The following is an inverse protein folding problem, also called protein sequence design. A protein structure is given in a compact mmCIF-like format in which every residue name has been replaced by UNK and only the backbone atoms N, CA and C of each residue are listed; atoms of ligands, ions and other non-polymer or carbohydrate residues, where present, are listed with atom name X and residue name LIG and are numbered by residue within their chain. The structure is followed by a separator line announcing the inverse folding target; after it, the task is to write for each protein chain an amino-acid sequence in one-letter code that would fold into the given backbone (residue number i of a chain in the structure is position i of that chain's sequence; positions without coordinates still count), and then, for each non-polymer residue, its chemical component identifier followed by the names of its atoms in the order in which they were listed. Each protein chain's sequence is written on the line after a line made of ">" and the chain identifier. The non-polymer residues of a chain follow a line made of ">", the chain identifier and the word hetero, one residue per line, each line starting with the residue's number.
data_IF_208262597355
#
_entry.id   IF_208262597355
#
_cell.length_a   1.000
_cell.length_b   1.000
_cell.length_c   1.000
_cell.angle_alpha   90.00
_cell.angle_beta   90.00
_cell.angle_gamma   90.00
#
_symmetry.space_group_name_H-M   'P 1'
#
loop_
_entity.id
_entity.type
_entity.pdbx_description
1 polymer ?
#
# COMPACT_ATOMS: atom_id res chain seq x y z
N UNK A 1 6.17 13.03 0.29
CA UNK A 1 4.43 13.49 0.43
C UNK A 1 4.00 12.89 1.42
N UNK A 2 3.25 12.88 2.44
CA UNK A 2 2.62 11.55 3.34
C UNK A 2 1.57 10.99 2.41
N UNK A 3 1.43 9.43 2.37
CA UNK A 3 0.39 8.72 2.26
C UNK A 3 -1.25 8.88 2.54
N UNK A 4 -1.01 9.48 3.83
CA UNK A 4 -2.37 10.30 4.09
C UNK A 4 -2.46 11.76 4.66
N UNK A 5 -2.96 11.93 6.17
CA UNK A 5 -3.03 13.24 6.79
C UNK A 5 -2.26 13.15 7.30
N UNK A 6 -2.30 11.96 9.11
CA UNK A 6 -1.38 12.06 9.81
C UNK A 6 0.26 11.49 9.60
N UNK A 7 0.88 11.87 10.01
CA UNK A 7 2.58 11.72 9.89
C UNK A 7 2.52 10.68 11.58
N UNK A 8 1.86 9.87 12.57
CA UNK A 8 1.86 9.01 13.68
C UNK A 8 2.33 7.84 12.72
N UNK A 9 4.01 7.58 13.61
CA UNK A 9 4.10 6.14 13.02
C UNK A 9 3.57 5.33 14.53
N UNK A 10 2.60 4.18 14.12
CA UNK A 10 2.55 3.45 15.41
C UNK A 10 3.50 2.09 15.12
N UNK A 11 3.83 1.89 13.88
CA UNK A 11 4.36 0.53 13.91
C UNK A 11 5.58 0.95 12.81
N UNK A 12 6.72 0.91 13.00
CA UNK A 12 8.46 0.71 12.09
C UNK A 12 8.30 -0.32 11.28
N UNK A 13 9.15 0.21 10.40
CA UNK A 13 9.18 -1.33 9.50
C UNK A 13 10.73 -2.37 10.06
N UNK A 14 10.56 -3.22 9.88
CA UNK A 14 11.42 -4.37 10.65
C UNK A 14 11.13 -5.76 9.37
N UNK A 15 12.03 -6.53 9.91
CA UNK A 15 12.15 -7.80 8.79
C UNK A 15 10.95 -8.64 9.67
N UNK A 16 10.23 -8.49 10.57
CA UNK A 16 8.68 -8.91 10.67
C UNK A 16 7.49 -7.98 10.19
N UNK A 17 7.94 -6.86 9.66
CA UNK A 17 7.09 -6.26 9.20
C UNK A 17 7.41 -5.18 8.37
N UNK A 18 7.11 -5.37 6.85
CA UNK A 18 7.15 -5.19 5.39
C UNK A 18 6.67 -3.84 5.44
N UNK A 19 6.20 -2.70 5.79
CA UNK A 19 6.07 -1.43 5.93
C UNK A 19 5.87 -0.58 6.79
N UNK A 20 5.15 0.71 7.26
CA UNK A 20 4.92 1.53 8.10
C UNK A 20 3.66 1.16 8.14
N UNK A 21 3.37 1.20 9.57
CA UNK A 21 1.80 1.74 9.93
C UNK A 21 1.52 3.37 10.32
N UNK A 22 0.91 3.71 9.78
CA UNK A 22 0.32 5.03 10.00
C UNK A 22 -1.02 5.38 10.53
N UNK A 23 -0.74 5.87 12.01
CA UNK A 23 -2.30 5.31 12.70
C UNK A 23 -3.62 6.83 12.28
N UNK A 24 -4.13 6.67 12.23
CA UNK A 24 -5.47 7.67 11.78
C UNK A 24 -4.98 9.15 13.14
N UNK A 25 -5.49 10.18 12.11
CA UNK A 25 -5.48 11.55 12.83
C UNK A 25 -6.00 11.36 14.41
N UNK A 26 -7.09 10.87 14.44
CA UNK A 26 -8.10 11.00 15.39
C UNK A 26 -7.71 9.08 15.56
N UNK A 27 -7.37 9.29 16.69
CA UNK A 27 -6.75 7.65 16.60
C UNK A 27 -7.84 6.77 16.91
N UNK A 28 -8.21 5.08 16.54
CA UNK A 28 -9.07 4.72 16.04
C UNK A 28 -10.35 4.78 15.35
N UNK A 29 -10.29 6.05 14.59
CA UNK A 29 -11.46 6.44 14.13
C UNK A 29 -11.09 6.38 12.55
N UNK A 30 -11.45 6.01 11.59
CA UNK A 30 -11.57 5.53 10.16
C UNK A 30 -11.92 6.49 9.50
N UNK A 31 -11.93 6.66 8.22
CA UNK A 31 -11.78 7.81 7.27
C UNK A 31 -10.97 8.19 6.95
N UNK A 32 -10.27 8.42 6.95
CA UNK A 32 -8.58 9.53 6.56
C UNK A 32 -8.46 9.06 5.36
N UNK A 33 -8.46 10.44 4.24
CA UNK A 33 -8.10 9.82 2.87
C UNK A 33 -6.63 9.19 2.86
N UNK A 34 -6.73 8.23 1.90
CA UNK A 34 -5.24 7.47 1.45
C UNK A 34 -5.15 8.51 0.07
N UNK A 35 -3.65 8.82 0.06
CA UNK A 35 -3.76 9.12 -1.32
C UNK A 35 -2.38 8.64 -1.88
N UNK A 36 -2.21 8.38 -3.46
CA UNK A 36 -1.59 7.50 -4.43
C UNK A 36 0.09 8.55 -3.94
N UNK A 37 0.81 8.00 -3.56
CA UNK A 37 2.04 8.87 -3.27
C UNK A 37 3.13 8.95 -4.46
N UNK A 38 2.78 8.57 -5.40
CA UNK A 38 3.27 8.90 -7.09
C UNK A 38 2.64 8.24 -8.06
N UNK A 39 2.86 9.03 -8.94
CA UNK A 39 2.13 8.88 -10.06
C UNK A 39 1.82 7.71 -10.42
N UNK A 40 1.12 6.41 -10.98
CA UNK A 40 1.57 5.40 -11.48
C UNK A 40 0.01 4.43 -12.02
N UNK A 41 0.47 3.70 -11.84
CA UNK A 41 -0.46 2.39 -12.83
C UNK A 41 -0.55 1.48 -11.74
N UNK A 42 -2.19 1.07 -11.48
CA UNK A 42 -3.18 0.46 -10.10
C UNK A 42 -2.81 -0.75 -10.95
N UNK A 43 -2.02 -1.77 -10.23
CA UNK A 43 -1.76 -3.26 -10.87
C UNK A 43 -2.26 -4.16 -10.03
N UNK A 44 -2.59 -4.17 -8.69
CA UNK A 44 -3.61 -4.69 -8.01
C UNK A 44 -4.73 -4.34 -6.99
N UNK A 45 -5.63 -4.81 -6.72
CA UNK A 45 -6.39 -4.50 -6.32
C UNK A 45 -7.10 -5.58 -5.51
N UNK A 46 -7.77 -5.55 -3.97
CA UNK A 46 -8.08 -6.89 -3.18
C UNK A 46 -9.24 -6.19 -2.28
N UNK A 47 -10.40 -7.05 -2.80
CA UNK A 47 -11.95 -6.50 -1.75
C UNK A 47 -12.01 -7.59 -1.10
N UNK A 48 -11.52 -6.91 0.49
CA UNK A 48 -11.81 -7.88 1.29
C UNK A 48 -13.32 -8.06 1.76
N UNK A 49 -13.65 -9.65 2.23
CA UNK A 49 -14.66 -9.39 2.92
C UNK A 49 -14.56 -10.15 4.45
N UNK A 50 -15.08 -10.09 5.33
CA UNK A 50 -15.07 -11.01 6.56
C UNK A 50 -14.85 -12.44 6.95
N UNK A 51 -15.75 -13.06 5.62
CA UNK A 51 -15.83 -14.50 5.55
C UNK A 51 -14.13 -15.16 4.92
N UNK A 52 -13.51 -14.23 4.49
CA UNK A 52 -12.33 -14.57 3.73
C UNK A 52 -11.39 -15.02 5.06
N UNK A 53 -11.42 -14.25 6.38
CA UNK A 53 -10.68 -14.75 7.39
C UNK A 53 -9.86 -13.37 7.28
N UNK A 54 -8.65 -13.45 7.77
CA UNK A 54 -7.43 -12.17 8.33
C UNK A 54 -5.99 -13.35 8.62
N UNK A 55 -5.75 -14.18 7.25
CA UNK A 55 -4.97 -14.48 7.49
C UNK A 55 -4.27 -14.73 5.75
N UNK A 56 -2.94 -15.18 5.68
CA UNK A 56 -3.14 -15.37 4.19
C UNK A 56 -3.12 -13.79 3.73
N UNK A 57 -3.07 -13.87 2.29
CA UNK A 57 -3.60 -12.60 1.52
C UNK A 57 -4.89 -11.76 2.12
N UNK A 58 -5.40 -12.98 3.15
CA UNK A 58 -6.74 -12.09 3.81
C UNK A 58 -6.43 -10.77 4.71
N UNK A 59 -4.98 -11.08 5.02
CA UNK A 59 -4.58 -10.53 6.16
C UNK A 59 -4.40 -9.14 5.47
N UNK A 60 -4.38 -8.38 4.37
CA UNK A 60 -3.88 -7.22 3.91
C UNK A 60 -5.46 -6.71 4.12
N UNK A 61 -6.53 -7.02 3.89
CA UNK A 61 -7.70 -6.80 4.35
C UNK A 61 -8.15 -5.71 2.49
N UNK A 62 -9.14 -5.03 2.90
CA UNK A 62 -8.93 -4.14 1.47
C UNK A 62 -7.85 -3.37 0.83
N UNK A 63 -7.20 -3.61 -0.03
CA UNK A 63 -6.11 -2.83 -0.30
C UNK A 63 -5.46 -2.60 -2.03
N UNK A 64 -4.67 -1.91 -2.15
CA UNK A 64 -4.17 -1.48 -3.58
C UNK A 64 -2.52 -1.71 -3.88
N UNK A 65 -1.79 -2.22 -5.23
CA UNK A 65 -0.95 -1.70 -5.35
C UNK A 65 -0.77 -0.75 -6.60
N UNK A 66 0.41 0.01 -6.59
CA UNK A 66 0.46 0.95 -7.43
C UNK A 66 2.11 0.65 -7.75
N UNK A 67 2.17 0.78 -9.13
CA UNK A 67 3.90 0.49 -9.63
C UNK A 67 4.02 2.11 -10.39
N UNK A 68 5.27 2.81 -10.09
CA UNK A 68 5.46 4.11 -10.35
C UNK A 68 6.46 4.21 -11.00
N UNK A 69 7.23 5.25 -11.83
CA UNK A 69 8.19 5.49 -11.75
C UNK A 69 9.40 5.99 -9.98
N UNK A 70 10.42 5.23 -10.00
CA UNK A 70 10.99 5.28 -8.92
C UNK A 70 11.81 6.83 -8.47
N UNK A 71 11.26 7.49 -7.83
CA UNK A 71 11.18 9.03 -7.25
C UNK A 71 13.09 9.03 -6.72
N UNK A 72 13.79 7.99 -5.94
CA UNK A 72 14.84 8.27 -5.52
C UNK A 72 15.33 6.58 -5.73
N UNK A 73 16.13 6.63 -7.32
CA UNK A 73 16.97 5.13 -7.71
C UNK A 73 17.82 4.65 -6.96
N UNK A 74 18.13 5.58 -6.76
CA UNK A 74 19.61 4.92 -6.08
C UNK A 74 18.86 4.24 -4.71
N UNK A 75 17.57 4.09 -4.29
CA UNK A 75 16.97 3.25 -3.11
C UNK A 75 16.53 2.01 -3.86
N UNK A 76 16.58 1.60 -4.65
CA UNK A 76 16.32 0.23 -5.35
C UNK A 76 15.55 0.19 -6.58
N UNK A 77 16.65 0.79 -7.99
CA UNK A 77 16.01 0.86 -9.12
C UNK A 77 14.99 1.37 -9.50
N UNK A 78 14.77 1.56 -11.38
CA UNK A 78 14.04 2.35 -11.66
C UNK A 78 12.26 2.31 -11.56
N UNK A 79 11.59 1.61 -10.59
CA UNK A 79 11.06 1.20 -10.13
C UNK A 79 9.91 1.23 -9.09
N UNK A 80 9.06 1.64 -8.15
CA UNK A 80 8.84 1.83 -7.06
C UNK A 80 7.07 1.33 -7.03
N UNK A 81 7.46 -0.26 -6.31
CA UNK A 81 5.57 -0.31 -6.15
C UNK A 81 5.38 0.00 -4.31
N UNK A 82 4.49 0.36 -4.26
CA UNK A 82 3.59 1.19 -3.28
C UNK A 82 2.15 0.00 -2.93
N UNK A 83 2.09 0.06 -1.80
CA UNK A 83 1.15 -0.99 -1.06
C UNK A 83 0.16 -0.39 0.02
N UNK A 84 -0.80 -0.38 -0.39
CA UNK A 84 -1.78 0.17 0.75
C UNK A 84 -3.04 -0.60 1.43
N UNK A 85 -2.96 -0.69 2.52
CA UNK A 85 -3.64 -1.91 2.45
C UNK A 85 -4.40 -1.52 4.17
N UNK A 86 -5.21 -2.38 4.74
CA UNK A 86 -6.60 -2.17 5.85
C UNK A 86 -7.47 -1.05 5.68
N UNK A 87 -7.53 -0.87 4.33
CA UNK A 87 -8.97 -0.19 3.81
C UNK A 87 -10.01 0.06 4.68
N UNK A 88 -11.21 1.02 4.64
CA UNK A 88 -12.42 1.12 5.35
C UNK A 88 -13.58 0.24 4.55
N UNK A 89 -13.42 0.24 2.94
CA UNK A 89 -13.72 -0.23 1.78
C UNK A 89 -13.07 -0.53 0.55
N UNK A 90 -13.66 -1.06 -0.32
CA UNK A 90 -13.06 -1.15 -1.54
C UNK A 90 -12.28 -0.17 -2.00
N UNK A 91 -10.65 -0.45 -2.90
CA UNK A 91 -10.20 1.18 -3.20
C UNK A 91 -11.12 2.06 -3.99
N UNK A 92 -10.80 3.10 -4.40
CA UNK A 92 -11.45 4.07 -5.43
C UNK A 92 -11.17 4.12 -6.19
N UNK A 93 -10.32 2.76 -6.97
CA UNK A 93 -9.49 2.85 -7.87
C UNK A 93 -9.44 1.36 -8.37
N UNK A 94 -9.55 1.31 -9.89
CA UNK A 94 -9.36 -0.13 -10.52
C UNK A 94 -8.26 -0.38 -11.08
N UNK A 95 -7.78 -2.00 -11.65
CA UNK A 95 -6.82 -2.44 -11.95
C UNK A 95 -6.38 -1.45 -13.00
N UNK A 96 -5.58 -1.45 -14.14
CA UNK A 96 -5.23 -0.55 -14.84
C UNK A 96 -5.22 0.89 -15.09
N UNK A 97 -6.20 1.41 -13.90
CA UNK A 97 -6.32 2.87 -13.88
C UNK A 97 -4.79 3.41 -13.71
N UNK A 98 -4.61 4.90 -14.33
CA UNK A 98 -3.49 5.01 -14.11
C UNK A 98 -4.16 6.37 -13.08
N UNK A 99 -3.17 6.67 -11.73
CA UNK A 99 -3.70 7.85 -10.97
C UNK A 99 -2.08 8.84 -10.51
N UNK A 100 -2.57 9.78 -10.72
CA UNK A 100 -1.54 11.04 -10.26
C UNK A 100 -1.29 10.84 -8.77
N UNK A 101 0.01 11.51 -8.38
CA UNK A 101 0.37 11.98 -6.91
C UNK A 101 -0.66 12.99 -5.80
N UNK A 102 -1.07 12.19 -5.04
CA UNK A 102 -1.86 12.55 -4.31
C UNK A 102 -3.07 13.00 -4.87
N UNK A 103 -3.52 12.00 -5.70
CA UNK A 103 -4.62 11.25 -5.52
C UNK A 103 -5.56 10.77 -5.05
N UNK A 104 -6.56 10.83 -4.15
CA UNK A 104 -7.10 10.10 -3.12
C UNK A 104 -7.39 8.68 -3.71
N UNK A 105 -7.13 7.78 -3.16
CA UNK A 105 -7.03 6.31 -3.80
C UNK A 105 -8.15 5.17 -2.74
N UNK A 106 -8.65 5.77 -1.55
CA UNK A 106 -9.30 5.32 -0.70
C UNK A 106 -9.57 6.08 0.19
N UNK A 107 -9.84 5.05 1.56
CA UNK A 107 -9.84 5.38 3.15
C UNK A 107 -9.43 4.60 3.69
N UNK A 108 -8.83 4.81 4.85
CA UNK A 108 -8.33 4.45 6.17
C UNK A 108 -8.94 3.53 6.70
N UNK A 109 -9.11 2.41 6.84
CA UNK A 109 -9.64 1.42 7.93
C UNK A 109 -9.07 0.86 9.11
N UNK A 110 -9.77 -0.31 9.62
CA UNK A 110 -9.57 -1.73 10.22
C UNK A 110 -9.81 -2.93 9.07
N UNK A 111 -9.90 -3.30 8.52
CA UNK A 111 -9.82 -4.41 7.35
C UNK A 111 -9.22 -5.79 7.40
N UNK A 112 -9.23 -6.94 7.17
CA UNK A 112 -8.09 -8.07 7.55
C UNK A 112 -7.91 -8.05 8.68
N UNK A 113 -5.92 -8.40 9.05
CA UNK A 113 -5.95 -8.56 10.08
C UNK A 113 -5.15 -7.12 10.89
N UNK A 114 -6.00 -6.41 11.19
CA UNK A 114 -5.88 -5.01 11.93
C UNK A 114 -6.74 -5.02 13.35
N UNK A 115 -5.75 -4.51 14.35
CA UNK A 115 -6.73 -4.50 15.49
C UNK A 115 -7.56 -2.87 15.93
N UNK A 116 -6.63 -1.95 15.44
CA UNK A 116 -7.24 -0.51 15.22
C UNK A 116 -7.49 0.09 13.71
N UNK A 117 -8.08 1.43 13.58
CA UNK A 117 -7.69 1.76 11.96
C UNK A 117 -6.60 2.40 11.90
N UNK A 118 -5.85 1.88 10.86
CA UNK A 118 -4.20 2.69 10.70
C UNK A 118 -4.16 2.11 9.28
N UNK A 119 -2.95 3.07 8.45
CA UNK A 119 -2.80 2.49 6.99
C UNK A 119 -1.46 1.88 7.34
N UNK A 120 -1.29 0.80 6.86
CA UNK A 120 -0.16 -0.14 6.54
C UNK A 120 0.07 0.26 5.21
N UNK A 121 1.48 0.88 5.34
CA UNK A 121 1.89 1.31 3.94
C UNK A 121 3.27 0.66 3.80
N UNK A 122 3.64 -0.22 2.78
CA UNK A 122 4.42 -0.26 2.34
C UNK A 122 5.11 -0.33 0.81
N UNK A 123 6.07 -0.33 1.15
CA UNK A 123 7.55 -0.12 -0.52
C UNK A 123 8.24 -1.89 -1.00
N UNK A 124 7.88 -1.64 -2.04
CA UNK A 124 9.05 -2.55 -2.82
C UNK A 124 9.74 -1.93 -3.96
N UNK A 125 10.90 -2.17 -3.77
CA UNK A 125 12.17 -1.82 -5.02
C UNK A 125 12.74 -2.45 -5.60
N UNK A 126 13.07 -2.55 -7.07
CA UNK A 126 13.04 -2.99 -8.33
C UNK A 126 12.33 -3.55 -9.18
N UNK A 127 11.20 -3.24 -8.82
CA UNK A 127 9.92 -4.01 -9.26
C UNK A 127 9.51 -3.64 -10.60
N UNK A 128 10.09 -5.18 -11.49
CA UNK A 128 9.98 -5.46 -12.90
C UNK A 128 8.06 -5.13 -13.30
N UNK A 129 8.18 -4.57 -14.67
CA UNK A 129 6.67 -4.40 -15.06
C UNK A 129 6.24 -6.58 -15.16
N UNK A 130 4.79 -5.93 -14.24
CA UNK A 130 4.00 -6.67 -14.73
C UNK A 130 3.80 -7.22 -16.07
N UNK A 131 4.55 -8.79 -16.33
CA UNK A 131 4.07 -9.26 -18.15
C UNK A 131 2.12 -9.08 -17.82
N UNK A 132 1.17 -8.60 -17.96
CA UNK A 132 0.29 -8.82 -18.15
C UNK A 132 -0.37 -10.24 -18.62
N UNK A 133 0.53 -10.95 -19.78
CA UNK A 133 0.23 -11.52 -20.86
C UNK A 133 0.28 -12.85 -20.03
N UNK A 134 0.99 -13.39 -18.91
CA UNK A 134 1.26 -14.67 -18.58
C UNK A 134 0.92 -14.69 -16.77
N UNK A 135 -0.01 -13.79 -16.74
CA UNK A 135 0.02 -13.67 -14.97
C UNK A 135 1.00 -14.26 -14.35
N UNK A 136 2.40 -14.20 -14.72
CA UNK A 136 3.39 -14.89 -13.57
C UNK A 136 4.19 -13.26 -12.92
N UNK A 137 3.64 -13.02 -12.09
CA UNK A 137 4.65 -12.34 -10.91
C UNK A 137 6.29 -12.84 -10.78
N UNK A 138 6.75 -13.04 -11.50
CA UNK A 138 8.21 -12.62 -11.67
C UNK A 138 8.97 -11.52 -10.68
N UNK A 139 7.90 -11.06 -9.41
CA UNK A 139 8.33 -10.81 -8.20
C UNK A 139 9.16 -11.24 -7.15
N UNK A 140 10.43 -11.30 -6.87
CA UNK A 140 10.73 -11.75 -5.73
C UNK A 140 10.56 -10.93 -4.72
N UNK A 141 9.54 -11.49 -4.49
CA UNK A 141 8.22 -11.04 -3.00
C UNK A 141 9.23 -10.59 -1.89
N UNK A 142 10.98 -9.98 -1.99
CA UNK A 142 11.27 -9.90 -0.88
C UNK A 142 12.03 -8.89 -1.35
N UNK A 143 12.23 -7.76 -1.94
CA UNK A 143 12.82 -6.26 -2.16
C UNK A 143 11.71 -5.32 -1.57
N UNK A 144 11.80 -5.68 0.06
CA UNK A 144 10.65 -4.48 0.82
C UNK A 144 12.08 -3.52 1.52
N UNK A 145 11.24 -2.25 1.16
CA UNK A 145 12.22 -1.16 1.43
C UNK A 145 11.61 0.08 2.73
N UNK A 146 12.59 0.33 3.25
CA UNK A 146 11.72 1.31 4.56
C UNK A 146 11.21 2.49 4.18
N UNK A 147 9.95 2.90 3.99
CA UNK A 147 9.01 3.77 3.29
C UNK A 147 9.56 4.98 3.39
N UNK A 148 10.35 5.03 5.18
CA UNK A 148 11.05 6.13 5.87
C UNK A 148 12.29 6.66 5.03
N UNK A 149 13.13 5.86 4.10
CA UNK A 149 13.94 6.47 3.46
C UNK A 149 13.37 7.22 2.63
N UNK A 150 12.46 7.10 1.94
CA UNK A 150 11.14 8.20 0.96
C UNK A 150 10.64 9.12 1.54
N UNK A 151 10.70 9.99 2.81
CA UNK A 151 10.20 11.08 3.14
C UNK A 151 11.13 12.05 3.90
#
# INVERSE_FOLDING_TARGET
>A
MWPTKSTRITQSYSSGHTGIDIGAVTAGVEGDPIYAFCSGKVKRVFNWNASQGTSGNASMGNCVFIQSANPKPSNGGSYLRTIYMHMQSAPLVSVGQYVTKGQIIGYMGNTGNSSAAHLHFAMQANSTDMNPETGTDRYVDRDWINPMAYF
#
